data_IF_233182396151
#
_entry.id   IF_233182396151
#
_cell.length_a   1.000
_cell.length_b   1.000
_cell.length_c   1.000
_cell.angle_alpha   90.00
_cell.angle_beta   90.00
_cell.angle_gamma   90.00
#
_symmetry.space_group_name_H-M   'P 1'
#
loop_
_entity.id
_entity.type
_entity.pdbx_description
1 polymer ?
#
# COMPACT_ATOMS: atom_id res chain seq x y z
N UNK A 1 5.46 4.30 -2.40
CA UNK A 1 5.08 4.26 -3.60
C UNK A 1 5.80 3.50 -4.49
N UNK A 2 6.97 4.41 -4.67
CA UNK A 2 8.49 3.61 -6.20
C UNK A 2 8.96 1.98 -5.29
N UNK A 3 9.28 2.33 -4.07
CA UNK A 3 10.19 1.63 -3.49
C UNK A 3 8.95 -0.23 -2.89
N UNK A 4 7.57 -0.01 -3.12
CA UNK A 4 6.39 -0.68 -3.37
C UNK A 4 6.56 -1.23 -4.47
N UNK A 5 7.18 -0.81 -5.47
CA UNK A 5 6.78 -1.29 -6.92
C UNK A 5 5.29 -0.61 -7.48
N UNK A 6 5.23 0.20 -7.23
CA UNK A 6 3.81 0.64 -7.80
C UNK A 6 4.44 1.58 -9.05
N UNK A 7 5.94 2.58 -9.22
CA UNK A 7 6.06 2.84 -10.09
C UNK A 7 6.94 1.89 -11.34
N UNK A 8 6.87 1.92 -12.30
CA UNK A 8 7.90 1.56 -13.07
C UNK A 8 9.53 1.73 -12.86
N UNK A 9 9.92 0.88 -12.35
CA UNK A 9 11.73 1.71 -12.20
C UNK A 9 11.28 2.25 -10.56
N UNK A 10 12.85 2.52 -10.73
CA UNK A 10 13.50 3.00 -9.22
C UNK A 10 13.99 4.31 -9.51
N UNK A 11 14.22 4.96 -8.52
CA UNK A 11 14.88 6.55 -8.93
C UNK A 11 14.31 7.53 -9.48
N UNK A 12 12.85 7.18 -10.20
CA UNK A 12 12.11 8.33 -10.80
C UNK A 12 11.99 9.56 -10.05
N UNK A 13 11.34 9.29 -8.64
CA UNK A 13 11.25 10.73 -7.86
C UNK A 13 12.65 10.86 -7.44
N UNK A 14 13.47 10.53 -7.63
CA UNK A 14 15.08 11.19 -7.26
C UNK A 14 15.94 12.03 -8.33
N UNK A 15 15.60 10.98 -9.42
CA UNK A 15 16.12 11.93 -10.49
C UNK A 15 15.80 12.89 -11.03
N UNK A 16 14.15 12.89 -11.32
CA UNK A 16 13.42 13.89 -11.64
C UNK A 16 13.54 15.19 -10.81
N UNK A 17 13.16 15.19 -9.39
CA UNK A 17 13.83 16.75 -8.56
C UNK A 17 15.17 16.83 -8.60
N UNK A 18 16.16 15.97 -8.30
CA UNK A 18 17.54 16.36 -8.91
C UNK A 18 17.55 16.89 -10.13
N UNK A 19 17.34 16.59 -11.24
CA UNK A 19 17.41 17.36 -12.75
C UNK A 19 17.41 18.54 -12.84
N UNK A 20 15.99 18.44 -11.50
CA UNK A 20 15.47 20.22 -11.33
C UNK A 20 16.47 21.24 -10.36
N UNK A 21 16.86 20.22 -9.71
CA UNK A 21 17.57 21.20 -8.53
C UNK A 21 19.26 21.40 -9.17
N UNK A 22 19.70 20.76 -10.11
CA UNK A 22 20.89 20.91 -10.76
C UNK A 22 20.99 22.31 -11.55
N UNK A 23 19.59 22.39 -12.32
CA UNK A 23 19.38 23.91 -12.92
C UNK A 23 19.11 24.97 -12.04
N UNK A 24 18.36 25.04 -11.31
CA UNK A 24 17.85 25.76 -9.61
C UNK A 24 17.22 25.58 -8.99
N UNK A 25 18.12 25.36 -7.67
CA UNK A 25 17.56 24.75 -6.22
C UNK A 25 15.56 25.52 -5.81
N UNK A 26 15.64 26.41 -6.48
CA UNK A 26 14.29 27.38 -5.77
C UNK A 26 13.31 26.90 -6.80
N UNK A 27 13.52 25.88 -7.60
CA UNK A 27 12.05 25.38 -8.95
C UNK A 27 12.06 24.59 -8.16
N UNK A 28 12.91 23.53 -7.17
CA UNK A 28 12.05 22.11 -6.77
C UNK A 28 10.75 22.43 -5.65
N UNK A 29 10.34 23.57 -5.48
CA UNK A 29 9.29 23.52 -4.68
C UNK A 29 8.10 23.65 -5.94
N UNK A 30 8.55 24.40 -7.18
CA UNK A 30 7.31 24.37 -8.22
C UNK A 30 7.41 22.80 -8.94
N UNK A 31 8.56 21.90 -8.88
CA UNK A 31 8.46 21.04 -9.27
C UNK A 31 7.25 19.54 -8.72
N UNK A 32 7.47 19.78 -7.36
CA UNK A 32 6.89 19.41 -6.29
C UNK A 32 5.58 19.16 -6.38
N UNK A 33 5.10 20.52 -6.88
CA UNK A 33 3.67 21.07 -6.83
C UNK A 33 3.05 20.57 -8.41
N UNK A 34 3.97 20.50 -9.32
CA UNK A 34 3.80 19.83 -10.39
C UNK A 34 3.30 18.31 -10.37
N UNK A 35 4.36 17.73 -9.49
CA UNK A 35 4.48 16.35 -9.48
C UNK A 35 3.29 15.81 -8.46
N UNK A 36 2.66 16.73 -7.76
CA UNK A 36 1.47 16.51 -7.07
C UNK A 36 0.16 16.44 -7.84
N UNK A 37 0.06 17.52 -8.64
CA UNK A 37 -0.83 17.62 -9.40
C UNK A 37 -0.96 16.59 -10.67
N UNK A 38 0.16 15.94 -10.71
CA UNK A 38 -0.02 14.81 -11.83
C UNK A 38 -0.38 13.58 -11.02
N UNK A 39 0.17 13.06 -9.81
CA UNK A 39 0.03 12.07 -9.21
C UNK A 39 -1.76 12.49 -9.15
N UNK A 40 -2.25 13.21 -9.36
CA UNK A 40 -3.73 13.58 -8.79
C UNK A 40 -4.40 13.60 -9.87
N UNK A 41 -3.83 13.70 -11.35
CA UNK A 41 -4.88 13.85 -12.31
C UNK A 41 -4.60 12.16 -13.33
N UNK A 42 -5.98 11.88 -13.67
CA UNK A 42 -5.92 10.51 -14.49
C UNK A 42 -4.90 10.60 -15.54
N UNK A 43 -4.57 9.35 -16.14
CA UNK A 43 -3.59 9.41 -17.18
C UNK A 43 -4.55 9.68 -18.75
N UNK A 44 -6.11 10.07 -18.73
CA UNK A 44 -7.15 10.00 -19.39
C UNK A 44 -7.09 11.94 -19.79
N UNK A 45 -6.91 12.46 -18.50
CA UNK A 45 -6.98 13.64 -18.25
C UNK A 45 -6.12 14.68 -18.00
N UNK A 46 -4.58 13.79 -18.31
CA UNK A 46 -3.35 14.96 -18.31
C UNK A 46 -3.07 15.79 -19.69
N UNK A 47 -2.36 16.69 -19.26
CA UNK A 47 -2.34 17.76 -20.33
C UNK A 47 -0.94 17.06 -21.42
N UNK A 48 -1.16 16.79 -22.31
CA UNK A 48 -0.24 15.77 -23.58
C UNK A 48 1.03 16.79 -23.48
N UNK A 49 0.86 18.04 -23.39
CA UNK A 49 2.22 19.18 -23.33
C UNK A 49 2.89 19.40 -21.82
N UNK A 50 2.28 18.41 -21.01
CA UNK A 50 3.18 18.18 -19.48
C UNK A 50 4.93 17.66 -20.04
N UNK A 51 5.65 18.19 -18.98
CA UNK A 51 7.15 17.07 -19.19
C UNK A 51 6.64 15.55 -19.01
N UNK A 52 7.56 15.01 -20.18
CA UNK A 52 7.34 13.68 -20.60
C UNK A 52 7.94 12.75 -19.41
N UNK A 53 8.58 13.27 -18.51
CA UNK A 53 8.87 12.66 -17.29
C UNK A 53 8.00 12.65 -16.19
N UNK A 54 7.11 13.81 -16.29
CA UNK A 54 5.99 14.02 -15.12
C UNK A 54 4.88 13.00 -15.85
N UNK A 55 4.41 12.67 -17.40
CA UNK A 55 3.89 11.90 -17.47
C UNK A 55 4.18 10.35 -17.44
N UNK A 56 4.99 10.29 -16.95
CA UNK A 56 5.18 8.43 -16.41
C UNK A 56 5.04 8.42 -15.16
N UNK A 57 4.69 9.27 -14.30
CA UNK A 57 4.30 8.65 -12.90
C UNK A 57 2.70 8.39 -12.94
N UNK A 58 2.57 7.59 -12.06
CA UNK A 58 1.20 7.15 -11.72
C UNK A 58 0.09 8.02 -11.02
N UNK A 59 -1.00 7.51 -11.29
CA UNK A 59 -1.80 7.89 -10.55
C UNK A 59 -2.28 7.44 -9.59
N UNK A 60 -1.90 8.23 -8.64
CA UNK A 60 -2.02 7.67 -6.90
C UNK A 60 -3.96 8.37 -6.56
N UNK A 61 -4.48 7.19 -6.46
CA UNK A 61 -5.81 7.67 -6.35
C UNK A 61 -6.04 7.41 -4.68
N UNK A 62 -6.73 8.47 -4.29
CA UNK A 62 -7.36 8.46 -2.63
C UNK A 62 -7.41 9.73 -1.93
N UNK A 63 -7.58 10.57 -2.84
CA UNK A 63 -7.56 12.33 -2.72
C UNK A 63 -5.95 12.82 -2.09
N UNK A 64 -5.41 12.01 -1.54
CA UNK A 64 -3.64 13.04 -0.82
C UNK A 64 -3.49 14.05 -1.64
N UNK A 65 -3.78 14.00 -3.17
CA UNK A 65 -2.99 15.17 -3.85
C UNK A 65 -4.07 16.20 -4.26
N UNK A 66 -5.34 16.06 -3.71
CA UNK A 66 -6.64 16.66 -4.43
C UNK A 66 -6.30 17.67 -3.92
N UNK A 67 -6.28 18.21 -2.50
CA UNK A 67 -6.40 19.97 -2.27
C UNK A 67 -5.55 20.64 -3.01
N UNK A 68 -5.79 21.23 -3.87
CA UNK A 68 -5.26 22.34 -4.48
C UNK A 68 -4.29 23.66 -3.62
N UNK A 69 -4.97 23.59 -2.34
CA UNK A 69 -4.48 24.47 -1.88
C UNK A 69 -3.52 24.00 -0.40
N UNK A 70 -2.79 23.15 -0.72
CA UNK A 70 -1.85 22.46 -0.07
C UNK A 70 -0.58 23.70 -0.38
N UNK A 71 0.09 24.26 0.51
CA UNK A 71 1.02 25.35 0.39
C UNK A 71 1.96 24.46 0.95
N UNK A 72 3.16 23.74 0.17
CA UNK A 72 4.61 23.52 0.22
C UNK A 72 5.22 24.72 0.50
N UNK A 73 5.75 24.83 1.69
CA UNK A 73 6.72 25.96 2.45
C UNK A 73 7.97 25.70 1.39
N UNK A 74 8.80 27.26 1.69
CA UNK A 74 9.84 27.43 0.72
C UNK A 74 11.00 26.78 1.31
N UNK A 75 11.12 25.46 0.28
CA UNK A 75 12.65 24.67 1.20
C UNK A 75 14.00 25.36 0.85
N UNK A 76 14.47 25.11 2.09
CA UNK A 76 16.15 25.87 1.78
C UNK A 76 16.97 24.86 1.53
N UNK A 77 17.93 24.88 0.97
CA UNK A 77 18.97 24.15 0.20
C UNK A 77 19.25 22.50 1.58
N UNK A 78 19.30 23.07 2.46
CA UNK A 78 19.72 22.42 3.11
C UNK A 78 18.22 20.76 3.55
N UNK A 79 16.91 21.43 3.46
CA UNK A 79 15.91 20.67 3.15
C UNK A 79 15.80 19.63 2.07
N UNK A 80 16.38 20.44 0.70
CA UNK A 80 16.64 19.43 -0.56
C UNK A 80 17.14 18.72 -0.36
N UNK A 81 18.19 19.01 -0.01
CA UNK A 81 19.44 18.15 0.05
C UNK A 81 19.41 16.57 1.02
N UNK A 82 18.35 16.82 2.41
CA UNK A 82 18.09 15.51 3.02
C UNK A 82 16.99 15.07 2.15
N UNK A 83 16.12 16.05 1.29
CA UNK A 83 15.07 15.30 0.30
C UNK A 83 15.88 14.31 -0.68
N UNK A 84 16.94 14.69 -1.30
CA UNK A 84 17.11 14.28 -2.38
C UNK A 84 17.94 13.11 -1.86
N UNK A 85 18.73 13.07 -0.71
CA UNK A 85 20.08 12.46 -0.10
C UNK A 85 19.10 11.63 0.10
N UNK A 86 18.88 11.35 2.10
CA UNK A 86 18.20 10.93 3.04
C UNK A 86 16.92 10.16 2.64
N UNK A 87 16.08 11.02 2.42
CA UNK A 87 14.56 10.64 1.78
C UNK A 87 14.58 9.73 0.28
N UNK A 88 15.29 9.95 -0.49
CA UNK A 88 14.96 9.54 -1.65
C UNK A 88 15.69 8.78 -1.96
N UNK A 89 17.42 8.83 -1.96
CA UNK A 89 18.14 7.48 -2.70
C UNK A 89 18.88 6.62 -1.81
N UNK A 90 18.96 7.25 -0.36
CA UNK A 90 19.38 5.96 1.08
C UNK A 90 18.55 5.40 1.60
N UNK A 91 17.21 5.42 1.25
CA UNK A 91 15.79 4.83 2.19
C UNK A 91 14.99 3.96 1.49
N UNK A 92 15.08 3.15 1.40
CA UNK A 92 14.39 2.01 1.45
C UNK A 92 12.47 2.01 2.33
N UNK A 93 11.73 2.84 1.59
CA UNK A 93 10.25 3.06 2.49
C UNK A 93 9.24 1.87 2.55
N UNK A 94 9.64 0.66 1.75
CA UNK A 94 9.02 -0.78 1.24
C UNK A 94 9.02 -1.48 2.92
N UNK A 95 10.27 -0.88 3.81
CA UNK A 95 10.88 -1.77 4.68
C UNK A 95 9.72 -0.41 6.18
N UNK A 96 9.07 0.26 5.48
CA UNK A 96 8.37 1.02 6.96
C UNK A 96 6.79 -0.01 6.67
N UNK A 97 6.47 -0.43 8.19
CA UNK A 97 5.41 -0.53 8.32
C UNK A 97 4.68 0.61 7.90
N UNK A 98 3.16 0.38 6.84
CA UNK A 98 1.81 1.21 7.73
C UNK A 98 1.40 1.85 8.68
N UNK A 99 1.91 0.97 9.55
CA UNK A 99 1.21 1.08 10.96
C UNK A 99 2.44 2.42 11.47
N UNK A 100 3.75 2.17 11.00
CA UNK A 100 4.66 3.23 11.68
C UNK A 100 4.18 4.39 11.01
N UNK A 101 4.19 4.86 9.63
CA UNK A 101 3.89 5.69 9.14
C UNK A 101 2.87 6.64 9.78
N UNK A 102 1.55 6.18 10.23
CA UNK A 102 1.00 6.55 11.51
C UNK A 102 1.24 7.21 12.29
N UNK A 103 2.37 6.63 13.08
CA UNK A 103 3.23 7.02 14.40
C UNK A 103 3.80 8.38 14.15
N UNK A 104 4.24 8.44 12.88
CA UNK A 104 5.58 9.41 12.09
C UNK A 104 4.84 10.65 12.04
N UNK A 105 3.21 10.22 11.14
CA UNK A 105 2.46 11.44 11.02
C UNK A 105 1.90 12.50 12.05
N UNK A 106 1.48 11.43 13.32
CA UNK A 106 1.06 11.72 14.78
C UNK A 106 1.98 12.53 15.02
N UNK A 107 3.44 12.36 15.19
CA UNK A 107 4.44 13.07 15.43
C UNK A 107 4.70 14.56 15.48
N UNK A 108 4.23 14.60 13.96
CA UNK A 108 4.72 15.57 13.30
C UNK A 108 3.01 16.74 13.77
N UNK A 109 2.36 16.05 14.56
CA UNK A 109 1.07 16.99 14.64
C UNK A 109 1.35 17.92 16.33
N UNK A 110 0.55 18.91 16.52
CA UNK A 110 0.96 19.95 17.54
C UNK A 110 0.24 18.86 18.64
N UNK A 111 0.67 18.92 19.92
CA UNK A 111 0.66 18.13 21.47
C UNK A 111 -1.09 18.84 21.22
N UNK A 112 -1.60 19.94 21.32
CA UNK A 112 -2.78 20.44 21.73
C UNK A 112 -3.83 19.33 20.55
N UNK A 113 -3.45 19.60 19.44
CA UNK A 113 -4.74 18.70 18.43
C UNK A 113 -4.18 17.37 18.20
N UNK A 114 -3.06 17.04 19.11
CA UNK A 114 -3.29 15.53 19.02
C UNK A 114 -3.86 15.12 20.18
N UNK A 115 -4.25 15.54 21.55
CA UNK A 115 -4.77 15.27 22.83
C UNK A 115 -5.88 15.98 22.59
N UNK A 116 -6.72 16.70 21.81
CA UNK A 116 -7.81 17.10 21.30
C UNK A 116 -8.33 16.12 20.33
N UNK A 117 -7.56 15.52 19.60
CA UNK A 117 -8.42 14.42 18.34
C UNK A 117 -8.01 12.95 18.75
N UNK A 118 -8.21 13.01 19.91
CA UNK A 118 -7.88 11.35 20.55
C UNK A 118 -6.65 10.61 19.70
N UNK A 119 -6.06 11.22 18.17
CA UNK A 119 -4.72 10.39 18.03
C UNK A 119 -3.72 9.62 18.56
N UNK A 120 -3.56 8.42 18.91
CA UNK A 120 -2.99 7.92 19.76
C UNK A 120 -2.10 6.91 18.61
N UNK A 121 -0.91 6.67 18.42
CA UNK A 121 -0.34 5.41 18.14
C UNK A 121 -0.79 4.15 18.78
N UNK A 122 -1.53 3.00 18.28
CA UNK A 122 -1.55 1.93 19.08
C UNK A 122 -0.65 0.86 17.69
N UNK A 123 -0.03 0.58 18.55
CA UNK A 123 1.19 -0.45 18.15
C UNK A 123 0.24 -1.98 17.42
N UNK A 124 0.79 -2.74 16.50
CA UNK A 124 0.58 -3.68 15.97
C UNK A 124 -0.11 -4.76 17.19
N UNK A 125 0.99 -4.95 17.79
CA UNK A 125 0.71 -5.94 18.78
C UNK A 125 -0.30 -5.73 20.18
N UNK A 126 -1.08 -4.30 20.07
CA UNK A 126 -1.85 -4.46 21.00
C UNK A 126 -3.24 -4.09 19.40
N UNK A 127 -3.17 -3.95 19.14
CA UNK A 127 -4.12 -4.15 17.61
C UNK A 127 -4.52 -5.53 17.58
N UNK A 128 -3.44 -6.69 17.63
CA UNK A 128 -3.48 -7.86 17.38
C UNK A 128 -4.33 -8.41 18.51
N UNK A 129 -4.17 -7.88 19.77
CA UNK A 129 -4.94 -8.07 21.27
C UNK A 129 -6.48 -7.65 20.90
N UNK A 130 -6.61 -7.07 19.93
CA UNK A 130 -8.20 -6.78 19.91
C UNK A 130 -9.15 -7.69 18.75
N UNK A 131 -8.38 -7.46 17.56
CA UNK A 131 -8.70 -7.84 16.24
C UNK A 131 -8.64 -9.91 16.75
N UNK A 132 -7.61 -10.09 17.05
CA UNK A 132 -7.41 -11.86 17.55
C UNK A 132 -8.54 -12.73 17.69
N UNK A 133 -8.49 -11.79 19.08
CA UNK A 133 -9.92 -12.69 19.82
C UNK A 133 -11.10 -12.30 19.59
N UNK A 134 -11.43 -11.02 18.49
CA UNK A 134 -13.11 -10.77 18.27
C UNK A 134 -13.68 -11.28 16.94
N UNK A 135 -12.70 -11.78 15.66
CA UNK A 135 -13.12 -12.66 14.11
C UNK A 135 -11.56 -13.36 13.92
N UNK A 136 -10.40 -12.67 14.34
CA UNK A 136 -9.63 -13.31 13.19
C UNK A 136 -8.99 -14.63 13.33
N UNK A 137 -9.50 -14.99 14.84
CA UNK A 137 -8.99 -16.68 15.07
C UNK A 137 -9.81 -17.59 14.97
N UNK A 138 -11.27 -16.68 14.67
CA UNK A 138 -12.40 -17.77 13.97
C UNK A 138 -12.20 -18.00 12.71
N UNK A 139 -11.98 -17.06 12.02
CA UNK A 139 -11.52 -17.14 10.59
C UNK A 139 -10.19 -17.88 10.31
N UNK A 140 -8.91 -17.95 11.16
CA UNK A 140 -7.90 -18.87 10.92
C UNK A 140 -7.97 -19.83 10.94
N UNK A 141 -8.88 -20.37 12.18
CA UNK A 141 -8.92 -22.05 12.60
C UNK A 141 -9.91 -22.21 11.35
N UNK A 142 -11.11 -20.95 11.11
CA UNK A 142 -12.33 -22.00 9.79
C UNK A 142 -11.45 -22.48 8.52
N UNK A 143 -10.63 -21.85 8.37
CA UNK A 143 -9.50 -21.68 7.01
C UNK A 143 -8.62 -22.87 7.23
N UNK A 144 -8.21 -22.85 8.28
CA UNK A 144 -6.82 -24.08 8.41
C UNK A 144 -8.13 -25.50 8.53
N UNK A 145 -9.18 -25.12 9.40
CA UNK A 145 -10.16 -26.75 9.02
C UNK A 145 -10.70 -27.12 7.39
N UNK A 146 -10.96 -26.04 6.28
CA UNK A 146 -10.57 -26.05 5.05
C UNK A 146 -9.69 -26.65 4.45
N UNK A 147 -8.40 -26.30 4.97
CA UNK A 147 -7.18 -26.58 4.41
C UNK A 147 -6.36 -28.10 4.48
N UNK A 148 -7.05 -27.96 6.01
CA UNK A 148 -6.47 -30.01 6.19
C UNK A 148 -7.31 -30.86 5.30
N UNK A 149 -8.35 -30.57 4.79
CA UNK A 149 -9.16 -31.27 3.77
C UNK A 149 -8.21 -32.26 2.78
N UNK A 150 -8.72 -33.01 2.43
CA UNK A 150 -7.46 -33.66 1.07
C UNK A 150 -7.74 -32.83 -0.29
N UNK A 151 -6.57 -32.28 -0.85
CA UNK A 151 -6.90 -31.46 -2.66
C UNK A 151 -8.10 -32.29 -3.45
N UNK A 152 -8.33 -33.78 -3.28
CA UNK A 152 -8.90 -34.37 -4.43
C UNK A 152 -10.60 -34.17 -3.67
N UNK A 153 -10.83 -33.15 -2.59
CA UNK A 153 -11.98 -33.27 -2.04
C UNK A 153 -12.75 -32.09 -2.80
N UNK A 154 -13.62 -32.58 -3.66
CA UNK A 154 -14.38 -31.79 -4.14
C UNK A 154 -15.25 -30.72 -4.04
N UNK A 155 -15.34 -31.25 -2.27
CA UNK A 155 -16.12 -29.66 -1.56
C UNK A 155 -14.67 -28.84 -0.96
N UNK A 156 -13.86 -28.67 -0.97
CA UNK A 156 -13.07 -28.42 -0.55
C UNK A 156 -12.84 -27.16 -1.82
N UNK A 157 -12.48 -27.33 -2.71
CA UNK A 157 -12.95 -26.02 -3.43
C UNK A 157 -13.90 -24.97 -3.45
N UNK A 158 -15.07 -25.52 -3.03
CA UNK A 158 -16.39 -24.93 -2.95
C UNK A 158 -15.91 -24.57 -1.73
N UNK A 159 -15.70 -24.61 -0.57
CA UNK A 159 -15.88 -24.44 1.01
C UNK A 159 -14.59 -22.79 0.68
N UNK A 160 -13.44 -23.02 -0.03
CA UNK A 160 -12.69 -21.98 -0.04
C UNK A 160 -13.24 -21.07 -0.80
N UNK A 161 -14.30 -21.17 -2.10
CA UNK A 161 -14.84 -20.02 -2.60
C UNK A 161 -15.51 -19.34 -1.69
N UNK A 162 -16.39 -20.66 -0.73
CA UNK A 162 -17.67 -19.53 0.05
C UNK A 162 -17.11 -18.97 1.40
N UNK A 163 -15.44 -19.12 1.85
CA UNK A 163 -14.59 -18.85 2.81
C UNK A 163 -14.39 -17.17 2.54
N UNK A 164 -13.71 -17.08 0.31
CA UNK A 164 -13.52 -15.86 0.42
C UNK A 164 -14.67 -14.93 -0.09
N UNK A 165 -16.15 -15.68 -0.20
CA UNK A 165 -17.07 -14.44 -0.58
C UNK A 165 -17.42 -14.13 0.92
N UNK A 166 -16.95 -15.04 2.10
CA UNK A 166 -17.37 -14.30 3.09
C UNK A 166 -16.40 -13.53 3.99
N UNK A 167 -15.03 -13.66 3.70
CA UNK A 167 -14.19 -12.54 4.64
C UNK A 167 -14.27 -11.02 3.32
N UNK A 168 -14.79 -11.15 2.06
CA UNK A 168 -14.96 -10.23 1.14
C UNK A 168 -16.42 -8.98 1.78
N UNK A 169 -17.40 -9.24 2.08
CA UNK A 169 -18.21 -9.23 2.81
C UNK A 169 -18.34 -8.38 4.27
N UNK A 170 -17.12 -8.83 4.69
CA UNK A 170 -17.08 -8.16 6.03
C UNK A 170 -16.47 -6.67 6.30
N UNK A 171 -17.72 -6.26 7.07
CA UNK A 171 -17.84 -4.84 6.92
C UNK A 171 -16.88 -4.23 8.45
N UNK A 172 -16.28 -3.43 8.36
CA UNK A 172 -15.42 -2.99 9.89
C UNK A 172 -15.88 -1.01 9.74
N UNK A 173 -16.35 -1.35 11.15
CA UNK A 173 -16.41 0.68 11.45
C UNK A 173 -15.83 0.68 12.48
N UNK A 174 -14.61 1.33 12.33
CA UNK A 174 -14.31 2.29 13.88
C UNK A 174 -14.27 3.75 13.73
N UNK A 175 -15.18 4.01 14.54
CA UNK A 175 -15.44 5.18 15.20
C UNK A 175 -14.68 6.55 15.60
N UNK A 176 -13.45 5.52 15.99
CA UNK A 176 -12.71 6.73 16.57
C UNK A 176 -11.29 6.25 15.93
N UNK A 177 -10.94 6.06 14.68
CA UNK A 177 -9.67 5.36 13.64
C UNK A 177 -8.30 6.48 14.12
N UNK A 178 -8.84 7.28 14.55
CA UNK A 178 -7.16 7.86 14.15
C UNK A 178 -6.61 7.92 12.58
N UNK A 179 -5.46 7.12 12.75
CA UNK A 179 -4.74 7.32 11.33
C UNK A 179 -5.15 5.88 10.71
N UNK A 180 -5.81 5.26 11.30
CA UNK A 180 -7.04 4.05 11.02
C UNK A 180 -5.91 2.75 10.72
N UNK A 181 -4.96 2.47 11.69
CA UNK A 181 -4.15 1.26 11.99
C UNK A 181 -5.03 0.42 12.43
N UNK A 182 -6.39 0.43 13.15
CA UNK A 182 -6.63 -1.08 13.52
C UNK A 182 -7.52 -1.48 12.07
N UNK A 183 -7.76 -0.69 11.28
CA UNK A 183 -8.63 -0.81 9.88
C UNK A 183 -7.67 -1.30 8.88
N UNK A 184 -6.36 -0.57 8.78
CA UNK A 184 -4.97 -1.08 8.05
C UNK A 184 -4.85 -2.37 8.29
N UNK A 185 -4.21 -2.76 9.66
CA UNK A 185 -3.84 -4.01 10.48
C UNK A 185 -5.62 -5.24 9.93
N UNK A 186 -6.43 -4.90 10.14
CA UNK A 186 -7.55 -5.78 10.27
C UNK A 186 -7.35 -6.18 8.64
N UNK A 187 -7.24 -4.98 7.31
CA UNK A 187 -7.08 -5.66 5.68
C UNK A 187 -6.20 -6.21 5.59
N UNK A 188 -4.92 -5.86 6.12
CA UNK A 188 -3.88 -6.52 6.21
C UNK A 188 -3.70 -8.09 6.66
N UNK A 189 -4.80 -8.39 7.40
CA UNK A 189 -4.46 -9.75 8.07
C UNK A 189 -5.76 -10.58 7.02
N UNK A 190 -7.06 -9.92 7.11
CA UNK A 190 -8.03 -10.77 6.28
C UNK A 190 -6.97 -10.68 4.34
N UNK A 191 -6.12 -10.08 3.74
CA UNK A 191 -5.27 -10.44 2.69
C UNK A 191 -4.64 -11.25 2.89
N UNK A 192 -3.46 -11.64 4.12
CA UNK A 192 -2.99 -12.78 4.64
C UNK A 192 -3.69 -13.90 4.37
N UNK A 193 -4.87 -14.37 4.97
CA UNK A 193 -5.72 -15.32 4.60
C UNK A 193 -6.15 -15.62 3.06
N UNK A 194 -6.61 -14.55 2.78
CA UNK A 194 -6.66 -14.43 0.89
C UNK A 194 -5.68 -15.07 0.08
N UNK A 195 -4.06 -14.07 0.43
CA UNK A 195 -3.07 -14.90 -0.35
C UNK A 195 -2.81 -16.49 0.06
N UNK A 196 -3.36 -17.00 1.41
CA UNK A 196 -3.08 -18.38 1.75
C UNK A 196 -3.82 -19.41 0.45
N UNK A 197 -4.87 -19.00 0.28
CA UNK A 197 -6.07 -19.20 0.06
C UNK A 197 -5.27 -19.29 -1.88
N UNK A 198 -5.14 -18.56 -2.16
CA UNK A 198 -4.63 -18.09 -3.86
C UNK A 198 -3.18 -19.36 -4.00
N UNK A 199 -2.30 -18.91 -3.07
CA UNK A 199 -1.40 -19.57 -3.26
C UNK A 199 -1.62 -21.28 -2.81
N UNK A 200 -2.22 -21.94 -2.28
CA UNK A 200 -3.32 -23.14 -2.21
C UNK A 200 -3.61 -23.40 -3.74
N UNK A 201 -4.50 -22.99 -3.91
CA UNK A 201 -5.24 -23.34 -5.45
C UNK A 201 -4.04 -23.04 -6.52
N UNK A 202 -3.35 -22.00 -6.46
CA UNK A 202 -2.26 -22.01 -7.87
C UNK A 202 -1.54 -23.35 -7.52
N UNK A 203 -1.01 -24.20 -5.89
CA UNK A 203 -0.41 -25.10 -6.01
C UNK A 203 -1.41 -26.50 -6.61
N UNK A 204 -2.71 -26.41 -6.27
CA UNK A 204 -3.77 -27.81 -6.25
C UNK A 204 -3.56 -27.57 -7.87
N UNK A 205 -3.53 -25.97 -8.95
CA UNK A 205 -3.62 -26.29 -10.35
C UNK A 205 -2.18 -26.44 -11.31
N UNK A 206 -1.21 -26.43 -10.41
CA UNK A 206 -0.12 -27.09 -10.97
C UNK A 206 0.39 -28.08 -10.77
N UNK A 207 0.26 -28.83 -9.44
CA UNK A 207 0.11 -30.43 -9.20
C UNK A 207 -0.67 -31.09 -10.75
N UNK A 208 -1.97 -30.60 -10.60
CA UNK A 208 -2.89 -31.13 -12.39
C UNK A 208 -2.20 -31.18 -13.03
N UNK A 209 -1.29 -29.42 -13.39
CA UNK A 209 -1.06 -29.53 -14.65
C UNK A 209 0.17 -30.44 -15.16
N UNK A 210 0.92 -30.58 -14.56
CA UNK A 210 1.76 -31.46 -13.81
C UNK A 210 1.26 -33.23 -14.19
N UNK A 211 0.53 -33.66 -13.45
CA UNK A 211 -0.04 -34.90 -13.40
C UNK A 211 -0.70 -35.02 -15.28
N UNK A 212 -1.50 -34.07 -15.81
CA UNK A 212 -2.17 -34.37 -17.30
C UNK A 212 -0.61 -34.17 -18.08
N UNK A 213 0.95 -34.21 -17.99
CA UNK A 213 1.89 -33.93 -19.19
C UNK A 213 2.13 -33.11 -19.57
N UNK A 214 1.14 -31.57 -20.06
CA UNK A 214 1.16 -30.61 -20.22
C UNK A 214 2.03 -29.68 -19.66
N UNK A 215 3.24 -29.54 -20.61
CA UNK A 215 4.29 -28.94 -20.09
C UNK A 215 4.37 -27.77 -19.58
N UNK A 216 4.85 -27.21 -18.82
CA UNK A 216 5.16 -26.34 -18.57
C UNK A 216 5.53 -25.15 -19.19
N UNK A 217 4.22 -24.09 -19.19
CA UNK A 217 4.16 -22.63 -20.10
C UNK A 217 3.47 -21.93 -19.64
N UNK A 218 3.27 -21.75 -18.53
CA UNK A 218 2.71 -20.45 -17.29
C UNK A 218 3.31 -19.51 -16.67
N UNK A 219 4.06 -18.72 -17.54
CA UNK A 219 4.55 -17.49 -17.66
C UNK A 219 3.62 -16.36 -17.42
N UNK A 220 2.96 -15.97 -16.57
CA UNK A 220 2.37 -15.03 -16.96
C UNK A 220 0.63 -14.69 -16.29
N UNK A 221 0.71 -14.68 -15.53
CA UNK A 221 -0.27 -14.10 -14.20
C UNK A 221 0.44 -12.95 -14.05
N UNK A 222 0.17 -11.73 -14.35
CA UNK A 222 0.64 -10.32 -13.92
C UNK A 222 -0.66 -9.58 -12.88
N UNK A 223 0.32 -9.99 -11.74
CA UNK A 223 -1.06 -9.08 -11.17
C UNK A 223 -0.78 -7.74 -10.51
#
# INVERSE_FOLDING_TARGET
AEDAGLFAGHGKFHNYLKKVADKDINDVRKALLELFRILDTKPEDRDPYDDPELLEFPYVNGGLFKDEHIEIPRLDAHIIHLLLGECSEDFDWSKISPTIFGAVFESTLNPETRRSGGMHYTSIENIHKVIDPLFLDDLKAELAAILARPMSDSWRTRLLTEFQNKISKLVFFDPACGSGNFLTETYLSLRRLENEIITDQTKEAQGQTAMMGLGADFAGIKV
#
